data_IF_947147474759
#
_entry.id   IF_947147474759
#
_cell.length_a   1.000
_cell.length_b   1.000
_cell.length_c   1.000
_cell.angle_alpha   90.00
_cell.angle_beta   90.00
_cell.angle_gamma   90.00
#
_symmetry.space_group_name_H-M   'P 1'
#
loop_
_entity.id
_entity.type
_entity.pdbx_description
1 polymer ?
#
# COMPACT_ATOMS: atom_id res chain seq x y z
N UNK A 1 -17.84 -20.16 17.12
CA UNK A 1 -17.92 -19.54 18.26
C UNK A 1 -17.26 -19.84 19.41
N UNK A 2 -17.27 -20.80 20.28
CA UNK A 2 -16.84 -21.25 21.35
C UNK A 2 -15.30 -21.39 20.51
N UNK A 3 -14.94 -21.56 19.82
CA UNK A 3 -12.82 -21.73 19.75
C UNK A 3 -12.34 -20.76 19.77
N UNK A 4 -13.48 -19.37 18.52
CA UNK A 4 -13.09 -18.00 18.99
C UNK A 4 -13.06 -17.14 20.17
N UNK A 5 -13.66 -17.27 20.86
CA UNK A 5 -13.64 -17.38 22.52
C UNK A 5 -12.42 -17.77 23.37
N UNK A 6 -12.33 -19.14 23.40
CA UNK A 6 -11.11 -19.25 23.87
C UNK A 6 -10.07 -19.21 23.15
N UNK A 7 -9.52 -18.84 22.09
CA UNK A 7 -8.30 -18.23 21.56
C UNK A 7 -8.22 -16.44 22.08
N UNK A 8 -9.45 -15.84 22.50
CA UNK A 8 -9.67 -14.49 22.79
C UNK A 8 -9.04 -14.63 24.38
N UNK A 9 -9.69 -15.49 24.80
CA UNK A 9 -9.08 -15.81 26.22
C UNK A 9 -7.71 -15.77 26.77
N UNK A 10 -6.94 -16.87 25.82
CA UNK A 10 -5.76 -17.18 25.81
C UNK A 10 -4.67 -15.91 25.45
N UNK A 11 -5.55 -15.05 24.18
CA UNK A 11 -4.55 -13.98 24.08
C UNK A 11 -5.09 -12.90 25.16
N UNK A 12 -5.87 -12.63 25.97
CA UNK A 12 -6.03 -11.66 26.91
C UNK A 12 -5.24 -12.27 28.36
N UNK A 13 -5.23 -13.77 28.48
CA UNK A 13 -4.13 -14.04 29.22
C UNK A 13 -2.90 -13.99 29.26
N UNK A 14 -2.23 -14.19 28.01
CA UNK A 14 -0.87 -13.95 27.69
C UNK A 14 -0.64 -12.64 27.67
N UNK A 15 -1.34 -11.87 28.14
CA UNK A 15 -1.19 -9.88 28.05
C UNK A 15 -0.83 -9.80 29.56
N UNK A 16 -0.74 -10.06 30.40
CA UNK A 16 -0.08 -10.33 32.03
C UNK A 16 1.20 -10.58 31.56
N UNK A 17 1.72 -11.62 30.80
CA UNK A 17 3.13 -11.45 30.96
C UNK A 17 3.84 -10.67 30.40
N UNK A 18 3.50 -9.40 29.57
CA UNK A 18 4.13 -8.34 29.19
C UNK A 18 4.27 -7.10 30.38
N UNK A 19 5.55 -6.65 30.67
CA UNK A 19 5.85 -6.36 31.86
C UNK A 19 6.03 -4.79 31.45
N UNK A 20 5.74 -4.21 30.58
CA UNK A 20 5.07 -3.06 30.05
C UNK A 20 4.47 -3.09 28.75
N UNK A 21 3.62 -2.28 28.66
CA UNK A 21 2.78 -2.18 27.34
C UNK A 21 2.72 -0.62 27.78
N UNK A 22 2.54 0.16 26.05
CA UNK A 22 2.13 1.17 25.75
C UNK A 22 1.45 2.52 24.69
N UNK A 23 0.76 2.57 24.14
CA UNK A 23 -0.06 3.05 23.28
C UNK A 23 0.58 4.53 22.73
N UNK A 24 1.50 4.41 21.14
CA UNK A 24 1.63 5.56 20.46
C UNK A 24 0.82 5.92 19.41
N UNK A 25 1.13 6.88 18.93
CA UNK A 25 0.31 7.73 17.79
C UNK A 25 1.80 8.08 16.65
N UNK A 26 1.74 8.37 15.58
CA UNK A 26 2.21 8.88 14.67
C UNK A 26 1.95 9.62 13.57
N UNK A 27 2.58 10.30 13.02
CA UNK A 27 2.28 10.78 11.27
C UNK A 27 3.58 10.28 10.32
N UNK A 28 2.77 9.69 9.03
CA UNK A 28 4.16 9.44 8.17
C UNK A 28 3.28 9.90 6.62
N UNK A 29 4.23 9.95 5.99
CA UNK A 29 4.67 10.42 4.93
C UNK A 29 5.92 9.77 3.85
N UNK A 30 5.14 9.37 2.73
CA UNK A 30 5.82 8.82 1.91
C UNK A 30 6.03 8.58 0.56
N UNK A 31 6.71 8.74 -0.32
CA UNK A 31 6.74 8.63 -1.89
C UNK A 31 7.84 7.73 -2.24
N UNK A 32 7.56 6.94 -3.32
CA UNK A 32 7.55 6.22 -3.89
C UNK A 32 7.65 5.63 -5.72
N UNK A 33 7.60 4.29 -5.73
CA UNK A 33 7.60 3.42 -6.85
C UNK A 33 6.02 3.24 -6.75
N UNK A 34 5.13 3.31 -8.04
CA UNK A 34 3.54 2.53 -7.37
C UNK A 34 3.50 2.12 -9.23
N UNK A 35 2.75 1.17 -9.40
CA UNK A 35 2.51 -0.02 -10.39
C UNK A 35 1.70 -0.48 -10.52
N UNK A 36 0.61 -0.73 -11.98
CA UNK A 36 -0.07 -1.93 -11.86
C UNK A 36 0.15 -3.06 -12.62
N UNK A 37 0.29 -4.07 -11.66
CA UNK A 37 1.05 -5.49 -12.59
C UNK A 37 -0.40 -6.39 -13.62
N UNK A 38 -0.19 -6.26 -14.60
CA UNK A 38 -1.13 -7.65 -15.71
C UNK A 38 0.03 -8.09 -16.76
N UNK A 39 0.04 -9.31 -16.68
CA UNK A 39 0.66 -10.33 -17.41
C UNK A 39 0.52 -10.15 -19.03
N UNK A 40 -0.74 -9.67 -19.03
CA UNK A 40 -1.35 -9.66 -20.83
C UNK A 40 -0.63 -8.14 -21.18
N UNK A 41 -0.32 -7.03 -20.33
CA UNK A 41 0.12 -5.87 -20.72
C UNK A 41 1.41 -5.85 -20.92
N UNK A 42 2.27 -6.56 -19.56
CA UNK A 42 3.43 -6.44 -19.47
C UNK A 42 3.97 -7.19 -20.65
N UNK A 43 3.28 -8.20 -21.78
CA UNK A 43 3.43 -9.08 -22.76
C UNK A 43 3.41 -8.24 -23.93
N UNK A 44 2.34 -7.77 -23.63
CA UNK A 44 1.74 -6.53 -25.21
C UNK A 44 3.26 -5.65 -25.57
N UNK A 45 3.60 -6.36 -26.70
CA UNK A 45 4.71 -5.26 -27.32
C UNK A 45 4.26 -3.71 -27.68
N UNK A 46 2.72 -3.89 -27.86
CA UNK A 46 2.64 -2.65 -28.42
C UNK A 46 2.01 -1.46 -27.35
N UNK A 47 2.18 -2.23 -25.98
CA UNK A 47 1.86 -0.96 -24.55
C UNK A 47 3.18 -1.79 -23.53
N UNK A 48 3.45 -0.59 -23.72
CA UNK A 48 4.68 -0.55 -22.08
C UNK A 48 4.30 0.32 -20.65
N UNK A 49 4.37 -0.15 -19.90
CA UNK A 49 3.87 -0.32 -18.65
C UNK A 49 5.37 0.42 -18.25
N UNK A 50 5.40 1.88 -17.79
CA UNK A 50 6.30 2.62 -17.75
C UNK A 50 6.52 3.06 -15.93
N UNK A 51 7.32 2.68 -15.06
CA UNK A 51 7.28 3.14 -14.02
C UNK A 51 7.16 4.26 -13.60
N UNK A 52 5.74 4.07 -12.58
CA UNK A 52 5.45 5.41 -12.04
C UNK A 52 5.68 5.54 -10.63
N UNK A 53 5.16 6.84 -10.28
CA UNK A 53 5.37 7.36 -8.85
C UNK A 53 4.58 7.69 -7.71
N UNK A 54 4.07 7.45 -6.60
CA UNK A 54 3.24 7.74 -5.90
C UNK A 54 3.93 8.36 -4.66
N UNK A 55 2.49 9.02 -3.85
CA UNK A 55 2.77 9.36 -2.52
C UNK A 55 1.65 8.99 -1.58
N UNK A 56 2.09 8.71 -0.23
CA UNK A 56 1.16 8.26 0.94
C UNK A 56 1.39 9.64 2.22
N UNK A 57 0.60 9.47 3.00
CA UNK A 57 0.83 10.25 3.98
C UNK A 57 -0.71 10.15 5.02
N UNK A 58 -0.50 10.04 6.43
CA UNK A 58 -1.78 10.05 7.32
C UNK A 58 -1.10 9.90 8.17
N UNK A 59 -1.63 8.63 8.92
CA UNK A 59 -1.44 8.57 10.45
C UNK A 59 -1.71 7.08 10.75
N UNK A 60 -0.66 6.85 12.02
CA UNK A 60 -0.61 5.38 12.98
C UNK A 60 -1.25 5.67 14.24
N UNK A 61 -1.92 4.05 14.82
CA UNK A 61 -1.93 4.25 16.47
C UNK A 61 -0.98 2.55 16.55
N UNK A 62 -0.01 2.88 17.80
CA UNK A 62 0.83 1.88 18.10
C UNK A 62 0.27 1.39 19.23
N UNK A 63 -0.20 -0.12 19.40
CA UNK A 63 -0.07 -1.07 20.64
C UNK A 63 1.48 -1.51 20.92
N UNK A 64 2.39 -1.00 21.53
CA UNK A 64 3.79 -1.80 22.20
C UNK A 64 3.67 -2.94 23.02
N UNK A 65 3.76 -3.89 22.93
CA UNK A 65 4.09 -5.26 24.26
C UNK A 65 5.69 -5.05 24.33
N UNK A 66 6.33 -4.68 25.44
CA UNK A 66 7.78 -4.70 25.21
C UNK A 66 8.41 -3.55 23.99
N UNK A 67 9.71 -3.62 24.31
CA UNK A 67 10.32 -2.43 23.60
C UNK A 67 10.87 -3.22 22.20
N UNK A 68 10.40 -4.55 22.10
CA UNK A 68 10.67 -5.62 20.79
C UNK A 68 9.38 -5.68 19.87
N UNK A 69 8.11 -5.48 20.48
CA UNK A 69 6.70 -6.10 19.93
C UNK A 69 6.00 -4.99 19.29
N UNK A 70 5.57 -4.39 18.41
CA UNK A 70 4.02 -3.76 18.26
C UNK A 70 3.46 -4.19 16.94
N UNK A 71 2.03 -3.79 17.27
CA UNK A 71 1.11 -3.96 16.70
C UNK A 71 0.87 -2.14 16.09
N UNK A 72 0.64 -2.28 15.35
CA UNK A 72 0.33 -0.85 14.56
C UNK A 72 -1.23 -0.89 13.67
N UNK A 73 -2.05 0.41 14.07
CA UNK A 73 -3.31 0.50 13.02
C UNK A 73 -3.40 1.61 12.13
N UNK A 74 -2.54 1.46 10.92
CA UNK A 74 -2.40 2.56 10.30
C UNK A 74 -3.66 3.58 9.51
N UNK A 75 -3.79 4.47 9.01
CA UNK A 75 -4.64 5.32 8.78
C UNK A 75 -4.22 5.84 7.29
N UNK A 76 -4.75 5.91 5.89
CA UNK A 76 -3.41 6.37 5.08
C UNK A 76 -4.37 6.92 3.97
N UNK A 77 -3.76 8.14 3.34
CA UNK A 77 -4.40 8.44 2.30
C UNK A 77 -3.44 8.26 1.35
N UNK A 78 -3.28 7.81 0.03
CA UNK A 78 -2.97 7.43 -0.62
C UNK A 78 -2.86 7.56 -2.64
N UNK A 79 -2.05 8.55 -3.24
CA UNK A 79 -1.97 8.70 -4.86
C UNK A 79 -1.29 7.94 -5.19
N UNK A 80 -1.44 7.15 -6.36
CA UNK A 80 -0.53 6.17 -6.92
C UNK A 80 -0.70 6.32 -8.51
N UNK A 81 -0.06 6.57 -9.42
CA UNK A 81 -0.04 7.18 -10.64
C UNK A 81 0.62 5.28 -11.47
N UNK A 82 -0.15 4.96 -12.59
CA UNK A 82 0.32 3.87 -13.77
C UNK A 82 0.40 5.07 -15.18
N UNK A 83 1.56 4.98 -15.66
CA UNK A 83 1.79 5.62 -17.08
C UNK A 83 1.81 4.10 -17.74
N UNK A 84 1.11 4.23 -19.11
CA UNK A 84 1.42 3.13 -20.08
C UNK A 84 1.51 4.00 -21.65
N UNK A 85 2.64 3.95 -22.35
CA UNK A 85 3.27 4.06 -23.45
C UNK A 85 2.55 3.25 -24.49
N UNK A 86 1.88 3.84 -25.73
CA UNK A 86 1.14 3.42 -26.42
C UNK A 86 2.08 3.48 -27.93
N UNK A 87 2.47 1.71 -28.49
CA UNK A 87 3.58 1.97 -29.80
C UNK A 87 2.87 1.27 -30.56
N UNK A 88 1.58 1.86 -31.52
CA UNK A 88 0.74 0.74 -32.13
C UNK A 88 1.47 0.25 -33.51
N UNK A 89 2.32 1.21 -33.97
CA UNK A 89 2.96 1.21 -35.64
C UNK A 89 3.86 2.12 -35.63
N UNK A 90 4.56 1.77 -36.64
CA UNK A 90 5.81 2.53 -37.12
C UNK A 90 5.29 4.20 -37.95
N UNK A 91 3.99 4.00 -37.98
CA UNK A 91 3.36 5.02 -38.85
C UNK A 91 2.41 6.27 -38.05
N UNK A 92 2.55 5.68 -37.01
CA UNK A 92 1.50 6.32 -35.83
C UNK A 92 1.98 7.09 -34.62
N UNK A 93 2.23 8.05 -34.72
CA UNK A 93 2.63 8.75 -33.47
C UNK A 93 2.31 7.73 -32.13
N UNK A 94 3.74 7.50 -31.26
CA UNK A 94 3.20 7.34 -29.64
C UNK A 94 3.02 8.32 -28.85
N UNK A 95 2.20 7.57 -28.34
CA UNK A 95 0.61 8.49 -27.52
C UNK A 95 1.01 7.64 -26.05
N UNK A 96 0.74 8.88 -24.66
CA UNK A 96 1.03 7.77 -23.37
C UNK A 96 -0.77 8.56 -22.77
N UNK A 97 -1.12 7.38 -21.61
CA UNK A 97 -2.64 7.24 -21.18
C UNK A 97 -1.66 7.75 -19.56
N UNK A 98 -1.71 8.52 -19.03
CA UNK A 98 -1.96 8.15 -17.19
C UNK A 98 -2.91 8.06 -16.36
N UNK A 99 -3.17 7.29 -15.66
CA UNK A 99 -4.10 6.78 -14.76
C UNK A 99 -3.52 7.26 -13.15
N UNK A 100 -4.21 8.15 -12.87
CA UNK A 100 -4.03 8.60 -11.55
C UNK A 100 -5.07 7.74 -10.57
N UNK A 101 -4.91 6.96 -9.55
CA UNK A 101 -5.43 6.74 -9.07
C UNK A 101 -5.54 6.57 -6.88
N UNK A 102 -6.52 7.10 -6.08
CA UNK A 102 -6.61 7.43 -5.11
C UNK A 102 -7.38 6.44 -3.99
N UNK A 103 -6.50 6.51 -2.88
CA UNK A 103 -7.32 5.24 -1.69
C UNK A 103 -7.08 5.70 -0.33
N UNK A 104 -7.57 4.96 0.60
CA UNK A 104 -7.98 5.20 1.37
C UNK A 104 -7.27 3.80 2.29
N UNK A 105 -5.97 3.46 2.73
CA UNK A 105 -5.26 2.16 3.11
C UNK A 105 -5.60 2.01 4.69
N UNK A 106 -5.50 1.06 5.38
CA UNK A 106 -5.69 1.34 6.44
C UNK A 106 -5.24 -0.53 6.60
N UNK A 107 -3.92 -0.49 6.87
CA UNK A 107 -3.31 -1.93 7.06
C UNK A 107 -3.18 -2.18 8.59
N UNK A 108 -3.28 -3.10 8.99
CA UNK A 108 -2.79 -3.73 10.35
C UNK A 108 -1.51 -4.19 10.83
N UNK A 109 -0.81 -4.04 11.14
CA UNK A 109 0.73 -4.42 10.86
C UNK A 109 1.34 -5.07 12.45
N UNK A 110 2.24 -6.32 12.24
CA UNK A 110 3.29 -6.57 13.40
C UNK A 110 4.24 -5.87 12.95
N UNK A 111 5.21 -5.47 14.08
CA UNK A 111 6.18 -4.81 13.48
C UNK A 111 7.06 -5.44 14.78
N UNK A 112 7.91 -5.98 14.50
CA UNK A 112 9.62 -6.53 15.60
C UNK A 112 10.41 -5.11 15.96
N UNK A 113 10.70 -5.29 16.12
CA UNK A 113 12.07 -3.92 16.66
C UNK A 113 13.05 -4.83 17.60
N UNK A 114 14.29 -4.46 16.94
CA UNK A 114 15.59 -5.07 17.17
C UNK A 114 16.05 -3.99 17.96
N UNK A 115 17.12 -4.88 19.31
CA UNK A 115 17.89 -3.68 20.07
C UNK A 115 19.06 -2.82 18.92
N UNK A 116 18.91 -3.39 17.75
CA UNK A 116 20.36 -2.16 16.91
C UNK A 116 19.01 -1.00 16.27
N UNK A 117 18.04 -0.75 16.74
CA UNK A 117 17.30 0.26 15.87
C UNK A 117 16.49 0.09 15.12
N UNK A 118 16.81 -1.07 14.35
CA UNK A 118 16.27 -1.47 13.00
C UNK A 118 14.79 -2.08 13.36
N UNK A 119 14.63 -2.19 12.23
CA UNK A 119 12.47 -3.06 12.65
C UNK A 119 12.14 -3.87 11.24
N UNK A 120 10.98 -4.62 11.31
CA UNK A 120 10.36 -5.28 10.28
C UNK A 120 9.04 -5.51 10.75
N UNK A 121 8.48 -4.97 9.62
CA UNK A 121 6.31 -5.33 9.86
C UNK A 121 6.26 -5.81 8.97
N UNK A 122 4.93 -6.12 9.37
CA UNK A 122 3.97 -7.08 8.43
C UNK A 122 2.35 -7.25 8.42
N UNK A 123 1.61 -7.46 7.76
CA UNK A 123 0.53 -7.33 7.78
C UNK A 123 -0.38 -7.40 6.89
N UNK A 124 -1.86 -7.72 6.70
CA UNK A 124 -3.21 -7.54 5.99
C UNK A 124 -3.07 -6.12 5.46
N UNK A 125 -3.32 -5.67 4.45
CA UNK A 125 -3.92 -4.41 4.72
C UNK A 125 -5.31 -4.45 3.63
N UNK A 126 -6.03 -3.71 3.76
CA UNK A 126 -7.43 -3.37 2.84
C UNK A 126 -7.63 -1.83 2.59
N UNK A 127 -7.66 -1.84 1.33
CA UNK A 127 -7.40 -0.26 0.61
C UNK A 127 -9.20 -0.28 -0.01
N UNK A 128 -9.18 1.25 -0.04
CA UNK A 128 -10.84 2.55 -0.46
C UNK A 128 -10.32 3.01 -1.11
N UNK A 129 -11.14 2.41 -2.84
CA UNK A 129 -10.62 3.32 -4.02
C UNK A 129 -11.40 4.48 -3.50
N UNK A 130 -10.93 5.96 -3.59
CA UNK A 130 -11.39 7.03 -3.53
C UNK A 130 -11.86 7.75 -4.81
N UNK A 131 -10.80 7.37 -5.62
CA UNK A 131 -11.23 7.77 -7.09
C UNK A 131 -10.34 7.59 -8.20
N UNK A 132 -10.87 7.77 -9.32
CA UNK A 132 -9.62 7.24 -10.28
C UNK A 132 -9.66 8.13 -11.73
N UNK A 133 -8.80 8.76 -12.25
CA UNK A 133 -8.65 9.65 -13.63
C UNK A 133 -7.96 9.23 -14.08
N UNK A 134 -8.38 9.39 -15.54
CA UNK A 134 -7.65 8.78 -17.14
C UNK A 134 -7.12 9.79 -17.70
N UNK A 135 -5.87 10.61 -17.72
CA UNK A 135 -5.08 11.07 -18.59
C UNK A 135 -4.46 10.81 -20.04
N UNK A 136 -5.43 11.43 -20.77
CA UNK A 136 -4.71 11.38 -22.41
C UNK A 136 -4.15 12.33 -22.96
N UNK A 137 -2.89 13.15 -23.46
CA UNK A 137 -2.66 13.96 -23.79
C UNK A 137 -3.25 15.32 -22.73
N UNK A 138 -4.91 16.31 -23.26
CA UNK A 138 -4.93 17.56 -22.50
C UNK A 138 -6.26 17.03 -21.50
N UNK A 139 -7.14 15.84 -22.37
CA UNK A 139 -8.30 15.49 -21.75
C UNK A 139 -8.15 14.74 -20.37
N UNK A 140 -9.10 14.95 -19.36
CA UNK A 140 -8.77 14.12 -17.52
C UNK A 140 -10.07 13.94 -17.96
N UNK A 141 -10.50 12.03 -17.58
CA UNK A 141 -11.78 11.49 -17.55
C UNK A 141 -11.58 11.05 -16.22
N UNK A 142 -12.90 10.80 -15.91
CA UNK A 142 -13.04 10.14 -14.33
C UNK A 142 -13.35 8.51 -14.61
N UNK A 143 -12.85 7.69 -14.35
CA UNK A 143 -12.46 6.62 -14.38
C UNK A 143 -13.02 5.60 -13.21
N UNK A 144 -13.25 6.12 -12.21
CA UNK A 144 -14.01 5.78 -10.98
C UNK A 144 -14.42 4.47 -10.79
N UNK A 145 -15.27 4.39 -12.30
CA UNK A 145 -16.10 2.85 -12.10
C UNK A 145 -15.61 1.64 -12.64
N UNK A 146 -14.49 2.21 -13.55
CA UNK A 146 -13.55 1.26 -13.98
C UNK A 146 -12.65 0.57 -13.04
N UNK A 147 -12.74 0.71 -11.65
CA UNK A 147 -12.11 -0.19 -10.78
C UNK A 147 -12.82 -0.36 -9.49
N UNK A 148 -12.33 -1.55 -8.86
CA UNK A 148 -13.03 -2.18 -7.76
C UNK A 148 -13.16 -1.07 -7.02
N UNK A 149 -14.09 -0.91 -5.82
CA UNK A 149 -14.19 0.18 -4.85
C UNK A 149 -13.01 -0.41 -3.44
N UNK A 150 -12.75 -1.81 -3.31
CA UNK A 150 -12.21 -2.15 -2.07
C UNK A 150 -11.08 -3.35 -2.96
N UNK A 151 -9.88 -3.23 -2.27
CA UNK A 151 -8.46 -3.94 -2.04
C UNK A 151 -7.96 -4.66 -0.83
N UNK A 152 -8.01 -5.88 -1.01
CA UNK A 152 -6.94 -6.93 -0.22
C UNK A 152 -5.94 -7.00 -0.42
N UNK A 153 -4.83 -6.65 0.02
CA UNK A 153 -3.49 -7.16 0.18
C UNK A 153 -2.65 -7.39 1.24
N UNK A 154 -1.28 -7.70 1.47
CA UNK A 154 -0.30 -7.62 2.17
C UNK A 154 0.89 -6.73 2.29
N UNK A 155 1.30 -6.11 3.06
CA UNK A 155 2.04 -4.93 3.27
C UNK A 155 3.62 -6.12 4.11
N UNK A 156 4.42 -5.67 3.29
CA UNK A 156 6.11 -5.78 4.52
C UNK A 156 6.76 -4.67 4.19
N UNK A 157 7.43 -4.07 5.14
CA UNK A 157 8.32 -3.04 5.74
C UNK A 157 9.27 -3.22 6.47
N UNK A 158 10.28 -2.61 6.46
CA UNK A 158 11.62 -2.48 7.30
C UNK A 158 12.43 -1.04 7.65
N UNK A 159 12.76 -0.75 8.30
CA UNK A 159 13.44 0.53 8.36
C UNK A 159 14.38 0.51 10.03
N UNK A 160 14.43 1.90 10.23
CA UNK A 160 15.69 2.12 11.01
C UNK A 160 15.17 3.37 12.30
N UNK A 161 15.20 3.04 13.50
CA UNK A 161 14.57 4.31 14.07
C UNK A 161 16.17 5.22 14.22
N UNK A 162 15.55 6.92 13.48
CA UNK A 162 17.14 7.45 13.25
C UNK A 162 17.29 8.76 14.51
N UNK A 163 16.09 8.92 14.95
CA UNK A 163 16.34 9.88 15.96
C UNK A 163 15.10 9.89 17.05
N UNK A 164 15.66 9.87 18.40
CA UNK A 164 14.10 9.88 19.28
C UNK A 164 14.91 10.60 20.22
N UNK A 165 14.07 11.03 21.60
CA UNK A 165 14.12 11.02 23.03
C UNK A 165 13.12 10.43 23.84
N UNK A 166 12.68 10.66 24.56
CA UNK A 166 12.17 9.48 25.84
C UNK A 166 10.66 9.40 25.45
N UNK A 167 10.01 10.42 24.65
CA UNK A 167 8.51 10.43 24.32
C UNK A 167 8.21 10.43 22.52
N UNK A 168 9.28 10.66 21.89
CA UNK A 168 9.38 10.96 20.77
C UNK A 168 10.30 10.86 19.93
N UNK A 169 9.77 9.81 18.77
CA UNK A 169 11.39 9.35 17.98
C UNK A 169 10.54 9.79 16.10
N UNK A 170 11.80 9.25 15.28
CA UNK A 170 11.59 9.85 14.19
C UNK A 170 12.02 8.25 13.41
N UNK A 171 11.32 7.96 12.82
CA UNK A 171 11.87 6.16 11.67
C UNK A 171 11.79 6.85 10.69
N UNK A 172 12.80 6.15 9.68
CA UNK A 172 12.84 5.87 8.49
C UNK A 172 12.35 5.01 8.13
N UNK A 173 11.56 4.37 6.39
CA UNK A 173 11.48 3.20 6.62
C UNK A 173 11.34 2.81 4.64
N UNK A 174 11.19 1.60 4.57
CA UNK A 174 10.77 1.34 3.36
C UNK A 174 9.57 0.32 3.80
N UNK A 175 8.50 0.23 2.56
CA UNK A 175 7.51 -0.05 2.40
C UNK A 175 6.55 -0.60 0.96
N UNK A 176 6.70 -2.09 1.25
CA UNK A 176 6.00 -2.46 0.07
C UNK A 176 4.72 -3.24 0.56
N UNK A 177 3.65 -2.89 -0.85
CA UNK A 177 2.74 -3.55 -0.81
C UNK A 177 2.19 -4.18 -1.90
N UNK A 178 1.53 -5.37 -1.88
CA UNK A 178 0.74 -5.95 -2.86
C UNK A 178 -0.69 -6.38 -2.81
N UNK A 179 -1.63 -6.01 -3.85
CA UNK A 179 -2.79 -6.05 -3.71
C UNK A 179 -3.03 -7.46 -4.19
N UNK A 180 -3.62 -8.62 -3.84
CA UNK A 180 -4.07 -9.73 -4.31
C UNK A 180 -5.43 -9.98 -4.84
N UNK A 181 -6.51 -9.13 -4.77
CA UNK A 181 -7.17 -8.67 -5.73
C UNK A 181 -7.32 -8.08 -6.86
N UNK A 182 -8.22 -8.73 -7.77
CA UNK A 182 -7.86 -7.76 -9.18
C UNK A 182 -8.89 -6.52 -8.80
N UNK A 183 -8.10 -5.50 -9.54
CA UNK A 183 -8.49 -4.06 -9.25
C UNK A 183 -9.74 -3.43 -10.58
N UNK A 184 -9.75 -4.56 -11.34
CA UNK A 184 -10.75 -3.86 -11.97
C UNK A 184 -12.07 -4.51 -12.33
N UNK A 185 -12.79 -3.66 -12.03
CA UNK A 185 -14.29 -3.71 -12.28
C UNK A 185 -15.08 -4.70 -13.73
N UNK A 186 -16.48 -4.45 -13.32
CA UNK A 186 -17.17 -4.77 -15.06
C UNK A 186 -16.82 -3.63 -15.55
N UNK A 187 -16.94 -2.59 -15.62
CA UNK A 187 -17.36 -1.62 -16.31
C UNK A 187 -15.61 -0.95 -16.87
N UNK A 188 -14.40 -1.74 -16.13
CA UNK A 188 -12.82 -1.90 -16.59
C UNK A 188 -12.41 -2.79 -17.48
N UNK A 189 -13.96 -3.98 -17.80
CA UNK A 189 -13.76 -5.15 -18.87
C UNK A 189 -13.75 -6.04 -18.11
N UNK A 190 -13.65 -6.08 -16.77
CA UNK A 190 -13.46 -7.39 -15.58
C UNK A 190 -14.11 -8.58 -16.31
N UNK A 191 -13.16 -9.91 -16.57
CA UNK A 191 -13.64 -10.84 -17.08
C UNK A 191 -13.40 -10.74 -18.72
N UNK A 192 -13.39 -9.91 -19.60
CA UNK A 192 -13.65 -9.33 -20.85
C UNK A 192 -11.94 -9.44 -21.97
N UNK A 193 -12.39 -10.03 -22.69
CA UNK A 193 -10.76 -9.95 -23.71
C UNK A 193 -10.37 -8.94 -23.94
N UNK A 194 -11.48 -8.12 -23.95
CA UNK A 194 -10.96 -6.33 -23.91
C UNK A 194 -11.19 -5.28 -22.80
N UNK A 195 -10.40 -5.25 -22.21
CA UNK A 195 -10.14 -4.72 -20.71
C UNK A 195 -8.97 -3.61 -20.46
N UNK A 196 -9.03 -2.87 -19.29
CA UNK A 196 -8.08 -1.47 -19.28
C UNK A 196 -7.00 -2.31 -19.23
N UNK A 197 -5.88 -1.52 -20.11
CA UNK A 197 -5.79 -0.14 -20.33
C UNK A 197 -6.21 -0.03 -22.07
N UNK A 198 -6.79 -1.48 -22.63
CA UNK A 198 -6.86 -1.13 -24.10
C UNK A 198 -8.80 -0.50 -24.48
N UNK A 199 -9.09 0.25 -23.55
CA UNK A 199 -10.81 0.03 -23.33
C UNK A 199 -11.01 1.16 -24.37
N UNK A 200 -12.48 1.23 -24.64
CA UNK A 200 -12.62 2.71 -25.74
C UNK A 200 -11.98 2.93 -27.32
N UNK A 201 -12.02 1.11 -27.43
CA UNK A 201 -11.44 1.85 -29.31
C UNK A 201 -10.10 2.23 -29.19
N UNK A 202 -9.47 2.57 -28.18
CA UNK A 202 -8.24 3.40 -28.58
C UNK A 202 -7.38 2.63 -29.38
N UNK A 203 -7.09 1.29 -29.05
CA UNK A 203 -6.50 0.22 -30.14
C UNK A 203 -7.31 -0.15 -31.38
N UNK A 204 -8.21 -0.13 -31.74
CA UNK A 204 -9.04 0.02 -32.64
C UNK A 204 -8.51 1.22 -33.56
N UNK A 205 -8.62 2.21 -33.58
CA UNK A 205 -8.46 2.76 -34.04
C UNK A 205 -6.49 2.53 -35.16
N UNK A 206 -5.57 1.90 -34.95
CA UNK A 206 -4.81 1.32 -35.09
C UNK A 206 -4.66 -0.11 -35.55
N UNK A 207 -5.62 -1.05 -34.88
CA UNK A 207 -6.07 -2.59 -35.14
C UNK A 207 -7.26 -2.75 -35.21
N UNK A 208 -8.11 -3.44 -36.00
CA UNK A 208 -9.11 -3.18 -36.24
C UNK A 208 -9.85 -4.46 -34.90
N UNK A 209 -10.01 -4.77 -33.75
CA UNK A 209 -10.66 -5.62 -32.96
C UNK A 209 -9.87 -6.22 -32.27
N UNK A 210 -8.17 -5.29 -32.03
CA UNK A 210 -7.65 -6.08 -30.98
C UNK A 210 -8.22 -6.43 -29.79
N UNK A 211 -7.98 -7.64 -29.11
CA UNK A 211 -8.19 -8.06 -28.38
C UNK A 211 -7.12 -8.88 -27.03
N UNK A 212 -7.04 -8.88 -25.92
CA UNK A 212 -5.89 -9.98 -25.42
C UNK A 212 -6.78 -11.42 -25.85
N UNK A 213 -5.46 -11.90 -25.50
CA UNK A 213 -6.15 -13.88 -25.48
C UNK A 213 -7.11 -14.54 -24.39
N UNK A 214 -6.82 -13.58 -23.38
CA UNK A 214 -7.31 -14.32 -22.26
C UNK A 214 -7.55 -12.93 -21.51
N UNK A 215 -8.60 -12.85 -20.44
CA UNK A 215 -8.47 -12.20 -19.00
C UNK A 215 -7.44 -12.57 -18.48
N UNK A 216 -6.62 -11.39 -17.73
CA UNK A 216 -5.64 -11.73 -16.47
C UNK A 216 -6.34 -10.63 -16.11
N UNK A 217 -5.98 -10.86 -14.19
CA UNK A 217 -6.08 -9.66 -13.10
C UNK A 217 -5.00 -8.88 -12.70
N UNK A 218 -6.11 -7.92 -12.61
CA UNK A 218 -4.57 -6.47 -12.69
C UNK A 218 -4.57 -6.39 -11.18
N UNK A 219 -3.36 -6.25 -10.84
CA UNK A 219 -2.98 -5.91 -9.21
C UNK A 219 -2.00 -4.99 -8.61
N UNK A 220 -2.32 -4.25 -8.17
CA UNK A 220 -1.38 -2.85 -7.73
C UNK A 220 -0.29 -3.35 -6.65
N UNK A 221 0.83 -2.48 -7.13
CA UNK A 221 1.95 -2.59 -5.98
C UNK A 221 2.50 -1.36 -5.98
N UNK A 222 3.19 -1.16 -4.74
CA UNK A 222 4.30 -0.19 -4.71
C UNK A 222 5.10 -0.38 -3.73
N UNK A 223 6.17 1.02 -3.92
CA UNK A 223 7.44 0.57 -2.39
C UNK A 223 7.16 1.85 -2.49
N UNK A 224 7.33 2.11 -1.48
CA UNK A 224 7.21 3.66 -0.66
C UNK A 224 8.80 3.62 0.19
N UNK A 225 9.38 4.53 0.15
CA UNK A 225 10.16 5.05 1.27
C UNK A 225 9.53 6.40 1.74
N UNK A 226 9.33 6.62 3.10
CA UNK A 226 8.89 6.81 4.37
C UNK A 226 9.49 7.31 5.63
N UNK A 227 8.87 8.79 6.00
CA UNK A 227 9.22 8.99 7.58
C UNK A 227 7.72 8.61 8.55
N UNK A 228 8.61 8.62 9.42
CA UNK A 228 7.41 8.06 10.36
C UNK A 228 8.05 8.99 12.19
N UNK A 229 6.94 10.29 12.19
CA UNK A 229 7.16 10.62 13.75
C UNK A 229 6.26 9.90 14.62
N UNK A 230 6.45 9.38 15.13
CA UNK A 230 5.79 9.12 16.45
C UNK A 230 6.04 9.51 17.62
N UNK A 231 4.82 9.55 18.63
CA UNK A 231 5.00 9.86 19.99
C UNK A 231 4.54 9.14 21.24
N UNK A 232 5.19 8.39 22.49
CA UNK A 232 4.19 8.05 23.21
C UNK A 232 3.05 8.42 24.20
N UNK A 233 1.83 7.86 23.96
CA UNK A 233 0.64 8.73 24.66
C UNK A 233 0.66 8.29 25.96
N UNK A 234 0.81 6.99 26.20
CA UNK A 234 -0.16 6.67 27.30
C UNK A 234 0.75 5.10 28.02
N UNK A 235 1.29 4.68 29.53
CA UNK A 235 1.79 3.60 29.20
C UNK A 235 0.24 2.57 30.44
N UNK A 236 0.21 1.66 29.88
CA UNK A 236 -0.99 1.02 30.29
C UNK A 236 -0.59 0.13 31.62
N UNK A 237 0.65 -0.63 31.43
CA UNK A 237 1.45 -1.13 32.21
C UNK A 237 2.78 -0.48 32.75
N UNK A 238 3.41 0.04 33.90
CA UNK A 238 4.32 0.23 34.50
C UNK A 238 5.16 -0.54 35.06
N UNK A 239 6.12 -1.02 35.32
CA UNK A 239 7.01 -2.15 35.24
C UNK A 239 7.94 -1.09 36.67
N UNK A 240 8.25 -1.45 37.68
CA UNK A 240 8.82 -0.26 38.76
C UNK A 240 10.75 -0.20 38.28
N UNK A 241 10.88 -0.98 36.97
CA UNK A 241 11.83 -1.20 36.63
C UNK A 241 12.47 0.42 35.54
N UNK A 242 13.01 1.69 35.91
CA UNK A 242 13.66 2.35 35.25
C UNK A 242 13.76 2.15 33.59
N UNK A 243 12.86 2.89 32.70
CA UNK A 243 13.21 2.63 31.32
C UNK A 243 14.76 2.66 30.53
N UNK A 244 15.13 1.36 30.13
CA UNK A 244 16.36 1.61 29.37
C UNK A 244 15.66 2.47 28.32
N UNK A 245 16.28 3.78 28.18
CA UNK A 245 16.36 4.69 27.05
C UNK A 245 17.39 4.25 25.90
N UNK A 246 17.07 3.61 24.45
CA UNK A 246 16.98 3.67 23.49
C UNK A 246 17.98 4.06 22.71
N UNK A 247 19.52 4.69 23.50
CA UNK A 247 19.93 5.72 22.86
C UNK A 247 20.39 5.73 21.62
N UNK A 248 20.11 5.74 20.47
CA UNK A 248 20.70 5.94 19.15
C UNK A 248 21.55 7.13 19.22
N UNK A 249 22.55 6.78 18.55
CA UNK A 249 23.71 7.32 18.08
C UNK A 249 23.56 9.25 18.44
#
# INVERSE_FOLDING_TARGET
MRFLLSSALIFLISLNSFSQAWVDCGLKGGYGVTNLINTNVWNEPKIEPLISTGYAYGGKLGLNFNINYQITLDFIAKSSNQRYLFEPTQTIDKWEKNVNYTSFDIPLLFRHNSDNGSFLEIGPQVSFLTGATETTGSNSIDRKDYFETTNLGAVFGFGSFIFGGDNAYLVFGLRLHYGFQDLLSNAGGKNSNKYFPINNGEMDVYESGFEFNSYQTTNPISGLVYLEFNYDLAYLVRSSCKRTVLRFF
#
